data_IF_789354448870
#
_entry.id   IF_789354448870
#
_cell.length_a   1.000
_cell.length_b   1.000
_cell.length_c   1.000
_cell.angle_alpha   90.00
_cell.angle_beta   90.00
_cell.angle_gamma   90.00
#
_symmetry.space_group_name_H-M   'P 1'
#
loop_
_entity.id
_entity.type
_entity.pdbx_description
1 polymer ?
#
# COMPACT_ATOMS: atom_id res chain seq x y z
N UNK A 1 -19.63 25.86 -4.06
CA UNK A 1 -18.87 24.74 -3.23
C UNK A 1 -17.34 25.36 -2.72
N UNK A 2 -16.63 25.09 -1.90
CA UNK A 2 -15.31 25.81 -1.45
C UNK A 2 -14.47 24.88 -2.22
N UNK A 3 -13.08 25.61 -2.52
CA UNK A 3 -11.97 25.27 -3.66
C UNK A 3 -11.78 24.09 -3.05
N UNK A 4 -11.59 23.95 -1.68
CA UNK A 4 -10.95 22.91 -1.00
C UNK A 4 -11.59 21.88 -0.54
N UNK A 5 -13.39 22.04 -0.78
CA UNK A 5 -14.25 20.56 -0.78
C UNK A 5 -14.06 20.37 -2.57
N UNK A 6 -13.75 20.77 -3.53
CA UNK A 6 -13.35 20.52 -4.68
C UNK A 6 -12.21 19.15 -4.68
N UNK A 7 -11.61 20.17 -3.94
CA UNK A 7 -10.18 19.33 -3.48
C UNK A 7 -10.07 17.88 -3.54
N UNK A 8 -10.98 17.74 -2.37
CA UNK A 8 -11.11 16.40 -1.66
C UNK A 8 -11.94 15.67 -2.29
N UNK A 9 -12.92 15.99 -2.94
CA UNK A 9 -13.84 15.13 -3.83
C UNK A 9 -12.82 14.61 -5.38
N UNK A 10 -11.99 15.86 -5.74
CA UNK A 10 -11.17 14.94 -6.87
C UNK A 10 -10.09 14.27 -6.34
N UNK A 11 -9.84 13.72 -5.26
CA UNK A 11 -8.75 13.19 -4.11
C UNK A 11 -9.94 11.84 -4.25
N UNK A 12 -11.03 12.12 -3.60
CA UNK A 12 -12.06 11.06 -3.83
C UNK A 12 -11.96 9.85 -5.31
N UNK A 13 -12.03 10.70 -6.28
CA UNK A 13 -11.99 10.19 -7.94
C UNK A 13 -10.53 9.54 -8.34
N UNK A 14 -9.94 10.26 -8.00
CA UNK A 14 -8.36 9.89 -8.19
C UNK A 14 -8.01 8.32 -7.08
N UNK A 15 -8.88 8.03 -6.52
CA UNK A 15 -8.99 7.13 -5.24
C UNK A 15 -7.66 7.07 -4.49
N UNK A 16 -7.68 8.18 -3.79
CA UNK A 16 -6.49 8.37 -2.82
C UNK A 16 -7.00 8.69 -1.31
N UNK A 17 -8.23 9.52 -1.11
CA UNK A 17 -9.01 9.28 -0.13
C UNK A 17 -10.63 8.46 0.11
N UNK A 18 -10.90 7.67 0.51
CA UNK A 18 -12.10 6.62 0.79
C UNK A 18 -13.44 7.85 0.52
N UNK A 19 -14.11 7.15 -0.16
CA UNK A 19 -15.73 7.68 -0.06
C UNK A 19 -16.69 8.17 0.97
N UNK A 20 -16.16 7.86 2.02
CA UNK A 20 -16.90 7.55 3.60
C UNK A 20 -15.84 8.50 4.46
N UNK A 21 -14.29 9.18 3.98
CA UNK A 21 -13.95 9.58 4.81
C UNK A 21 -14.88 10.90 5.72
N UNK A 22 -13.95 11.49 6.13
CA UNK A 22 -14.54 12.38 7.16
C UNK A 22 -14.43 13.69 6.39
N UNK A 23 -13.52 14.27 5.82
CA UNK A 23 -13.56 15.42 5.10
C UNK A 23 -14.85 15.35 3.98
N UNK A 24 -15.60 14.44 3.53
CA UNK A 24 -16.94 14.42 3.08
C UNK A 24 -18.29 14.68 3.77
N UNK A 25 -17.96 14.67 4.92
CA UNK A 25 -19.26 15.10 6.31
C UNK A 25 -19.62 16.47 5.74
N UNK A 26 -20.94 16.69 6.67
CA UNK A 26 -21.82 18.10 6.17
C UNK A 26 -20.97 19.43 6.76
N UNK A 27 -20.23 18.70 8.16
CA UNK A 27 -19.65 18.95 9.42
C UNK A 27 -17.86 19.42 8.95
N UNK A 28 -17.52 18.99 7.87
CA UNK A 28 -16.05 18.86 7.70
C UNK A 28 -15.65 20.50 7.78
N UNK A 29 -14.75 19.96 8.30
CA UNK A 29 -13.98 21.46 7.98
C UNK A 29 -12.42 21.63 7.13
N UNK A 30 -11.78 22.62 6.37
CA UNK A 30 -10.57 22.82 5.91
C UNK A 30 -9.37 21.75 6.57
N UNK A 31 -9.45 21.55 8.43
CA UNK A 31 -8.84 21.75 8.88
C UNK A 31 -8.15 19.53 8.54
N UNK A 32 -9.63 19.15 8.33
CA UNK A 32 -9.68 17.44 8.11
C UNK A 32 -8.85 17.32 6.76
N UNK A 33 -8.81 17.89 6.15
CA UNK A 33 -8.65 17.96 4.85
C UNK A 33 -6.74 18.04 4.87
N UNK A 34 -6.40 19.27 5.79
CA UNK A 34 -4.73 19.79 5.71
C UNK A 34 -4.00 18.47 6.93
N UNK A 35 -4.75 17.93 7.70
CA UNK A 35 -4.26 16.52 8.34
C UNK A 35 -4.49 15.25 7.48
N UNK A 36 -4.91 15.20 6.91
CA UNK A 36 -5.04 13.90 5.93
C UNK A 36 -3.75 13.93 4.79
N UNK A 37 -3.70 14.83 4.73
CA UNK A 37 -2.61 15.51 3.27
C UNK A 37 -1.27 16.01 4.14
N UNK A 38 -1.31 15.72 5.43
CA UNK A 38 0.29 16.51 6.41
C UNK A 38 1.29 16.22 6.38
N UNK A 39 1.32 14.61 6.20
CA UNK A 39 2.21 13.88 6.29
C UNK A 39 2.94 13.43 4.82
N UNK A 40 2.26 13.74 4.12
CA UNK A 40 2.62 13.57 2.14
C UNK A 40 2.71 12.24 1.95
N UNK A 41 1.93 11.26 2.48
CA UNK A 41 1.64 9.60 2.12
C UNK A 41 0.54 9.78 1.06
N UNK A 42 -0.31 10.05 1.26
CA UNK A 42 -1.58 10.55 0.07
C UNK A 42 -1.21 11.16 -0.78
N UNK A 43 -0.16 12.50 -1.28
CA UNK A 43 0.05 13.06 -2.10
C UNK A 43 1.18 12.15 -2.48
N UNK A 44 1.89 11.63 -1.99
CA UNK A 44 2.94 10.58 -3.01
C UNK A 44 1.94 9.49 -3.38
N UNK A 45 1.05 8.97 -3.08
CA UNK A 45 -0.07 7.78 -3.64
C UNK A 45 -0.87 8.24 -4.66
N UNK A 46 -1.22 9.64 -4.78
CA UNK A 46 -2.51 10.28 -5.88
C UNK A 46 -1.53 10.50 -6.98
N UNK A 47 0.08 10.39 -7.48
CA UNK A 47 1.03 10.41 -7.97
C UNK A 47 1.10 9.44 -8.84
N UNK A 48 0.96 8.35 -8.48
CA UNK A 48 1.20 6.81 -8.28
C UNK A 48 -0.05 6.57 -9.19
N UNK A 49 -0.91 6.84 -8.88
CA UNK A 49 -2.64 6.44 -9.18
C UNK A 49 -3.02 7.52 -10.29
N UNK A 50 -2.04 8.45 -10.67
CA UNK A 50 -2.21 9.36 -11.63
C UNK A 50 -1.27 8.62 -12.94
N UNK A 51 -0.15 8.53 -12.51
CA UNK A 51 1.00 7.95 -13.61
C UNK A 51 1.49 6.99 -12.60
N UNK A 52 1.28 5.90 -13.11
CA UNK A 52 2.07 4.34 -12.42
C UNK A 52 3.56 4.56 -12.31
N UNK A 53 3.88 3.83 -11.13
CA UNK A 53 5.53 3.83 -10.95
C UNK A 53 5.99 5.62 -11.12
N UNK A 54 5.11 6.61 -10.21
CA UNK A 54 6.00 8.08 -10.61
C UNK A 54 6.75 8.39 -9.01
N UNK A 55 6.33 7.39 -8.26
CA UNK A 55 7.05 7.64 -7.17
C UNK A 55 7.04 6.00 -6.38
N UNK A 56 8.68 5.92 -6.38
CA UNK A 56 8.86 4.68 -5.84
C UNK A 56 8.65 4.14 -4.27
N UNK A 57 7.62 3.51 -3.77
CA UNK A 57 7.28 3.47 -2.39
C UNK A 57 7.75 2.94 -1.28
N UNK A 58 9.19 3.07 -1.54
CA UNK A 58 10.16 2.19 -1.20
C UNK A 58 10.93 3.24 -0.51
N UNK A 59 10.59 4.49 -1.01
CA UNK A 59 11.85 5.55 -1.16
C UNK A 59 11.19 6.50 0.03
N UNK A 60 9.80 6.79 0.51
CA UNK A 60 8.55 7.24 1.22
C UNK A 60 8.33 6.23 2.55
N UNK A 61 8.05 6.91 3.44
CA UNK A 61 7.72 6.08 4.76
C UNK A 61 6.05 6.20 4.83
N UNK A 62 5.37 5.35 4.87
CA UNK A 62 3.67 4.98 4.58
C UNK A 62 2.99 4.97 5.85
N UNK A 63 4.07 5.04 7.55
CA UNK A 63 3.75 5.23 8.56
C UNK A 63 4.88 6.19 9.27
N UNK A 64 4.83 7.60 9.33
CA UNK A 64 5.26 8.54 9.43
C UNK A 64 5.32 9.21 10.78
N UNK A 65 4.47 8.41 11.41
CA UNK A 65 4.10 8.51 12.68
C UNK A 65 4.12 10.29 12.92
N UNK A 66 3.58 11.25 12.48
CA UNK A 66 3.88 12.68 12.42
C UNK A 66 5.34 13.23 12.66
N UNK A 67 6.38 12.52 12.59
CA UNK A 67 7.85 12.40 12.85
C UNK A 67 8.16 13.62 11.45
N UNK A 68 8.53 15.14 11.65
CA UNK A 68 8.39 15.95 10.99
C UNK A 68 9.64 15.40 9.86
N UNK A 69 10.90 14.90 10.28
CA UNK A 69 11.79 14.49 9.02
C UNK A 69 11.29 13.75 8.34
N UNK A 70 10.22 12.33 8.75
CA UNK A 70 9.33 11.55 8.12
C UNK A 70 8.37 12.64 6.79
N UNK A 71 7.78 13.09 7.49
CA UNK A 71 6.51 14.05 7.02
C UNK A 71 7.64 14.67 5.74
N UNK A 72 8.14 15.84 5.99
CA UNK A 72 8.84 16.75 4.75
C UNK A 72 9.57 15.87 4.03
N UNK A 73 9.95 14.33 4.18
CA UNK A 73 10.65 13.60 2.93
C UNK A 73 9.89 13.26 2.18
N UNK A 74 8.47 13.00 2.37
CA UNK A 74 7.66 12.69 1.76
C UNK A 74 7.24 13.85 0.95
N UNK A 75 6.97 14.94 1.86
CA UNK A 75 6.21 15.43 1.02
C UNK A 75 7.56 16.60 -0.22
N UNK A 76 8.86 16.23 0.27
CA UNK A 76 9.49 16.78 -1.02
C UNK A 76 9.34 16.09 -2.35
N UNK A 77 9.56 14.23 -1.82
CA UNK A 77 9.52 13.82 -2.66
C UNK A 77 8.32 13.69 -3.64
N UNK A 78 7.32 13.93 -3.10
CA UNK A 78 5.93 14.20 -3.97
C UNK A 78 6.49 16.15 -4.60
N UNK A 79 6.87 16.92 -4.46
CA UNK A 79 7.22 17.94 -4.88
C UNK A 79 8.29 17.51 -5.96
N UNK A 80 8.90 17.02 -5.94
CA UNK A 80 10.06 16.81 -7.33
C UNK A 80 9.65 15.82 -7.80
N UNK A 81 8.99 14.98 -7.79
CA UNK A 81 8.24 14.24 -9.05
C UNK A 81 6.90 15.12 -9.78
N UNK A 82 6.65 15.99 -9.04
CA UNK A 82 5.41 17.06 -9.89
C UNK A 82 6.38 18.10 -10.61
N UNK A 83 7.56 18.01 -10.21
CA UNK A 83 8.35 18.79 -11.49
C UNK A 83 9.11 18.11 -12.48
N UNK A 84 9.23 16.85 -12.09
CA UNK A 84 10.19 15.84 -12.99
C UNK A 84 9.44 15.44 -14.18
N UNK A 85 8.41 14.69 -13.15
CA UNK A 85 7.56 14.01 -13.67
C UNK A 85 6.06 14.07 -14.40
N UNK A 86 5.28 15.84 -13.63
CA UNK A 86 4.57 16.15 -14.66
C UNK A 86 4.53 17.43 -14.58
N UNK A 87 5.69 18.20 -14.67
CA UNK A 87 6.18 19.42 -15.26
C UNK A 87 5.78 20.55 -14.74
N UNK A 88 5.61 20.59 -13.70
CA UNK A 88 4.95 21.97 -12.90
C UNK A 88 6.09 22.95 -12.40
N UNK A 89 5.98 24.33 -13.18
CA UNK A 89 7.01 25.06 -12.43
C UNK A 89 7.40 25.09 -11.26
N UNK A 90 8.53 25.85 -10.54
CA UNK A 90 8.91 26.07 -9.01
C UNK A 90 7.95 26.95 -8.61
N UNK A 91 7.34 27.91 -9.28
CA UNK A 91 6.13 29.16 -8.53
C UNK A 91 5.08 27.69 -8.72
N UNK A 92 4.43 27.37 -9.10
CA UNK A 92 3.60 27.12 -9.22
C UNK A 92 3.69 25.38 -8.18
N UNK A 93 4.05 25.45 -7.41
CA UNK A 93 4.26 24.37 -6.61
C UNK A 93 4.27 25.27 -4.82
N UNK A 94 3.78 24.73 -3.88
CA UNK A 94 4.29 25.14 -2.23
C UNK A 94 5.65 24.62 -1.82
N UNK A 95 5.77 25.08 -0.65
CA UNK A 95 7.23 24.64 -0.25
C UNK A 95 6.62 23.75 1.09
N UNK A 96 7.78 22.65 1.05
CA UNK A 96 7.35 21.66 2.33
C UNK A 96 6.74 22.06 4.10
N UNK A 97 7.00 23.13 4.20
CA UNK A 97 6.82 23.73 5.60
C UNK A 97 5.19 24.65 5.40
N UNK A 98 5.13 24.95 4.21
CA UNK A 98 3.40 25.12 3.60
C UNK A 98 2.23 24.54 4.23
N UNK A 99 2.82 23.21 3.77
CA UNK A 99 1.87 22.17 4.11
C UNK A 99 2.30 21.92 5.64
N UNK A 100 3.48 20.90 5.78
CA UNK A 100 3.58 20.33 7.49
C UNK A 100 3.23 21.06 8.82
N UNK A 101 3.34 22.83 8.60
CA UNK A 101 3.12 23.53 9.42
C UNK A 101 1.70 24.56 9.15
N UNK A 102 1.08 23.80 7.93
CA UNK A 102 -0.02 24.11 7.72
C UNK A 102 -0.13 26.04 7.66
N UNK A 103 1.13 26.32 6.75
CA UNK A 103 1.35 27.94 7.18
C UNK A 103 0.66 28.72 5.85
N UNK A 104 0.58 28.07 4.97
CA UNK A 104 -0.02 28.67 3.56
C UNK A 104 -0.87 27.08 3.19
N UNK A 105 -2.21 26.92 3.17
CA UNK A 105 -2.91 25.83 2.72
C UNK A 105 -3.53 26.09 1.92
N UNK A 106 -3.81 27.25 1.33
CA UNK A 106 -4.05 28.15 0.06
C UNK A 106 -3.18 27.19 -1.12
N UNK A 107 -2.01 27.59 -1.09
CA UNK A 107 -0.95 27.14 -2.14
C UNK A 107 -1.08 26.02 -2.40
N UNK A 108 -1.19 25.21 -1.44
CA UNK A 108 -1.34 23.07 -1.44
C UNK A 108 -2.34 23.45 -2.45
N UNK A 109 -3.55 23.57 -2.33
CA UNK A 109 -4.57 23.64 -2.97
C UNK A 109 -5.08 24.28 -4.38
N UNK A 110 -3.86 25.13 -4.56
CA UNK A 110 -3.53 25.92 -5.80
C UNK A 110 -2.75 24.61 -6.79
N UNK A 111 -1.83 24.45 -5.72
CA UNK A 111 -0.61 23.26 -6.31
C UNK A 111 -1.43 22.22 -6.83
N UNK A 112 -2.69 21.35 -5.81
CA UNK A 112 -3.48 20.52 -6.76
C UNK A 112 -4.26 20.66 -7.86
N UNK A 113 -4.76 22.05 -7.74
CA UNK A 113 -5.51 22.75 -8.63
C UNK A 113 -5.02 22.51 -10.30
N UNK A 114 -3.61 22.92 -10.22
CA UNK A 114 -2.56 22.61 -11.54
C UNK A 114 -2.57 21.11 -11.80
N UNK A 115 -2.00 20.56 -10.85
CA UNK A 115 -1.76 18.93 -10.86
C UNK A 115 -3.28 18.53 -11.54
N UNK A 116 -4.30 18.77 -11.08
CA UNK A 116 -5.47 18.41 -11.69
C UNK A 116 -5.84 18.68 -12.85
N UNK A 117 -5.68 19.57 -13.96
CA UNK A 117 -5.15 20.17 -15.13
C UNK A 117 -4.08 19.61 -16.09
N UNK A 118 -3.08 18.89 -15.30
CA UNK A 118 -2.17 18.03 -16.23
C UNK A 118 -2.53 17.28 -17.41
N UNK A 119 -1.94 17.06 -18.34
CA UNK A 119 -1.96 15.99 -19.33
C UNK A 119 -2.80 14.63 -18.76
N UNK A 120 -1.89 14.23 -17.85
CA UNK A 120 -1.53 12.84 -17.64
C UNK A 120 -3.05 12.58 -16.73
N UNK A 121 -3.74 13.86 -15.75
CA UNK A 121 -4.92 13.44 -14.86
C UNK A 121 -5.60 13.94 -15.63
N UNK A 122 -6.01 14.73 -16.80
CA UNK A 122 -7.18 14.23 -18.15
C UNK A 122 -7.08 13.36 -18.71
N UNK A 123 -6.20 12.82 -19.33
CA UNK A 123 -5.87 11.82 -20.03
C UNK A 123 -6.45 10.34 -19.25
N UNK A 124 -6.48 10.29 -17.95
CA UNK A 124 -7.17 9.24 -17.41
C UNK A 124 -8.35 9.63 -16.96
N UNK A 125 -8.77 10.95 -17.21
CA UNK A 125 -10.13 10.66 -17.13
C UNK A 125 -11.17 11.58 -15.74
N UNK A 126 -10.10 11.99 -15.12
CA UNK A 126 -10.22 12.60 -13.91
C UNK A 126 -11.04 13.81 -13.93
N UNK A 127 -11.90 14.81 -14.14
CA UNK A 127 -12.31 15.92 -14.12
C UNK A 127 -11.32 17.37 -13.42
N UNK A 128 -11.19 17.80 -13.94
CA UNK A 128 -9.68 19.25 -13.28
C UNK A 128 -10.78 19.61 -12.08
N UNK A 129 -10.54 20.13 -11.13
CA UNK A 129 -10.78 21.57 -9.98
C UNK A 129 -10.52 22.67 -10.41
N UNK A 130 -10.63 23.75 -9.79
CA UNK A 130 -11.78 23.93 -9.30
C UNK A 130 -12.77 24.54 -10.87
N UNK A 131 -14.39 23.97 -10.70
CA UNK A 131 -15.17 24.17 -11.92
C UNK A 131 -15.57 25.77 -11.83
N UNK A 132 -15.78 26.21 -12.70
CA UNK A 132 -15.98 27.78 -12.86
C UNK A 132 -17.14 28.10 -11.77
N UNK A 133 -16.64 29.17 -11.66
CA UNK A 133 -17.18 30.20 -10.55
C UNK A 133 -17.04 29.95 -8.78
N UNK A 134 -15.77 29.03 -8.62
CA UNK A 134 -15.14 28.89 -7.12
C UNK A 134 -14.46 29.91 -7.26
N UNK A 135 -14.76 30.95 -6.00
CA UNK A 135 -13.95 32.08 -5.51
C UNK A 135 -12.65 31.35 -4.61
N UNK A 136 -11.59 31.90 -4.69
CA UNK A 136 -10.74 31.49 -3.63
C UNK A 136 -10.92 32.44 -2.50
N UNK A 137 -11.23 31.96 -1.47
CA UNK A 137 -11.63 32.63 -0.51
C UNK A 137 -10.40 31.77 0.84
N UNK A 138 -9.35 32.83 0.72
CA UNK A 138 -8.30 32.79 1.48
C UNK A 138 -8.46 32.98 2.96
N UNK A 139 -9.74 33.62 3.48
CA UNK A 139 -9.83 33.01 4.92
C UNK A 139 -10.10 32.01 5.16
N UNK A 140 -10.41 31.15 4.99
CA UNK A 140 -10.49 29.80 5.65
C UNK A 140 -9.44 29.43 6.24
N UNK A 141 -8.51 29.77 5.34
CA UNK A 141 -7.45 29.14 5.73
C UNK A 141 -6.12 29.72 6.80
N UNK A 142 -7.12 30.41 7.28
CA UNK A 142 -6.35 31.65 8.82
C UNK A 142 -6.18 30.71 9.59
N UNK A 143 -5.11 30.73 10.65
CA UNK A 143 -5.37 29.97 11.77
C UNK A 143 -5.44 28.60 12.23
N UNK A 144 -5.51 27.72 10.92
CA UNK A 144 -5.11 26.79 10.68
C UNK A 144 -3.13 26.13 11.32
N UNK A 145 -2.71 27.08 11.21
CA UNK A 145 -1.55 26.18 11.99
C UNK A 145 -1.71 26.62 13.55
N UNK A 146 -2.54 26.78 14.19
CA UNK A 146 -2.77 27.01 15.59
C UNK A 146 -3.90 25.64 15.97
N UNK A 147 -4.19 25.38 14.82
CA UNK A 147 -5.79 24.25 15.13
C UNK A 147 -5.16 22.68 14.74
N UNK A 148 -3.91 22.95 14.21
CA UNK A 148 -3.34 21.12 13.34
C UNK A 148 -2.72 20.71 14.11
N UNK A 149 -2.26 21.12 15.12
CA UNK A 149 -1.95 20.22 16.66
C UNK A 149 -2.48 19.56 17.70
N UNK A 150 -3.77 20.38 18.08
CA UNK A 150 -5.28 19.67 18.69
C UNK A 150 -5.41 18.63 18.10
N UNK A 151 -5.49 18.23 17.05
CA UNK A 151 -6.44 17.24 15.65
C UNK A 151 -5.91 16.02 15.16
N UNK A 152 -4.48 15.49 16.16
CA UNK A 152 -4.41 14.68 15.99
C UNK A 152 -4.91 13.67 16.85
N UNK A 153 -5.74 13.04 16.04
CA UNK A 153 -6.37 11.38 15.90
C UNK A 153 -5.85 10.95 15.11
N UNK A 154 -4.66 9.44 15.74
CA UNK A 154 -4.27 8.73 14.97
C UNK A 154 -4.93 7.57 13.91
N UNK A 155 -5.51 8.26 12.68
CA UNK A 155 -6.29 8.03 11.84
C UNK A 155 -5.51 6.86 10.95
N UNK A 156 -5.61 5.17 12.24
CA UNK A 156 -4.24 4.81 11.36
C UNK A 156 -5.09 3.46 10.34
N UNK A 157 -6.48 4.14 9.93
CA UNK A 157 -7.36 3.25 8.93
C UNK A 157 -7.20 4.33 8.08
N UNK A 158 -6.43 5.17 7.65
CA UNK A 158 -6.17 6.22 6.73
C UNK A 158 -5.18 5.60 5.31
N UNK A 159 -4.25 4.34 5.74
CA UNK A 159 -3.36 4.02 5.02
C UNK A 159 -3.96 3.15 4.63
N UNK A 160 -5.07 2.10 5.06
CA UNK A 160 -5.43 0.45 4.50
C UNK A 160 -5.24 0.62 3.25
N UNK A 161 -5.53 1.20 2.37
CA UNK A 161 -5.82 1.18 1.23
C UNK A 161 -4.66 2.10 0.19
N UNK A 162 -3.74 2.56 0.86
CA UNK A 162 -2.48 3.12 0.04
C UNK A 162 -1.92 1.30 -0.06
N UNK A 163 -1.23 1.00 -1.10
CA UNK A 163 -0.60 -0.09 -1.75
C UNK A 163 0.62 -0.36 -0.86
N UNK A 164 0.63 -0.84 0.20
CA UNK A 164 2.09 -0.71 0.75
C UNK A 164 2.88 -2.07 -0.59
N UNK A 165 4.53 -1.46 -0.95
CA UNK A 165 4.39 -2.52 -2.19
C UNK A 165 4.88 -4.16 -1.01
N UNK A 166 5.06 -4.44 -0.06
CA UNK A 166 5.11 -5.99 0.46
C UNK A 166 3.80 -6.44 0.26
N UNK A 167 2.67 -5.79 -0.91
CA UNK A 167 1.79 -6.87 -1.15
C UNK A 167 2.21 -7.26 -2.77
N UNK A 168 3.32 -6.71 -3.16
CA UNK A 168 3.85 -7.64 -4.47
C UNK A 168 4.37 -9.00 -3.99
N UNK A 169 4.08 -9.24 -2.71
CA UNK A 169 4.89 -10.52 -2.23
C UNK A 169 3.66 -11.37 -1.87
N UNK A 170 2.40 -11.02 -1.84
CA UNK A 170 1.21 -11.53 -2.03
C UNK A 170 0.72 -11.69 -3.16
N UNK A 171 0.85 -10.96 -3.92
CA UNK A 171 0.06 -11.05 -5.51
C UNK A 171 0.75 -12.52 -6.29
N UNK A 172 2.22 -12.71 -5.55
CA UNK A 172 3.32 -13.57 -6.21
C UNK A 172 2.93 -14.81 -5.38
N UNK A 173 2.66 -14.95 -3.78
CA UNK A 173 2.25 -16.31 -3.05
C UNK A 173 0.73 -16.31 -3.50
N UNK A 174 -0.45 -15.50 -3.99
CA UNK A 174 -1.42 -16.25 -3.93
C UNK A 174 -1.65 -16.95 -5.51
N UNK A 175 -0.47 -15.97 -6.40
CA UNK A 175 -0.28 -17.22 -8.06
C UNK A 175 0.17 -18.08 -7.71
N UNK A 176 0.83 -18.62 -7.16
CA UNK A 176 1.42 -19.57 -6.70
C UNK A 176 0.83 -20.81 -6.17
N UNK A 177 0.15 -19.96 -5.27
CA UNK A 177 -0.76 -21.49 -4.26
C UNK A 177 -2.10 -21.65 -4.84
N UNK A 178 -2.90 -20.35 -5.63
CA UNK A 178 -3.74 -20.73 -6.43
C UNK A 178 -4.01 -22.07 -6.88
N UNK A 179 -4.56 -22.91 -6.16
CA UNK A 179 -5.45 -24.27 -6.85
C UNK A 179 -6.08 -24.30 -8.15
N UNK A 180 -5.89 -25.03 -8.99
CA UNK A 180 -7.17 -25.01 -10.20
C UNK A 180 -7.84 -25.22 -9.75
N UNK A 181 -9.06 -24.32 -9.86
CA UNK A 181 -10.62 -24.34 -9.83
C UNK A 181 -11.23 -25.71 -10.26
N UNK A 182 -11.82 -26.43 -9.68
CA UNK A 182 -12.46 -27.59 -10.29
C UNK A 182 -13.47 -26.66 -10.76
N UNK A 183 -14.41 -26.89 -12.01
CA UNK A 183 -15.35 -26.80 -13.05
C UNK A 183 -16.33 -26.76 -12.15
N UNK A 184 -17.12 -25.26 -11.98
CA UNK A 184 -17.88 -24.71 -10.77
C UNK A 184 -19.25 -25.62 -11.45
N UNK A 185 -19.42 -26.83 -11.63
CA UNK A 185 -20.72 -27.59 -11.68
C UNK A 185 -21.63 -28.16 -10.81
N UNK A 186 -21.12 -27.97 -9.30
CA UNK A 186 -22.02 -28.59 -7.94
C UNK A 186 -22.03 -28.12 -7.49
N UNK A 187 -23.06 -26.68 -6.90
CA UNK A 187 -23.69 -26.39 -5.63
C UNK A 187 -23.62 -27.43 -4.92
N UNK A 188 -22.81 -28.01 -3.61
CA UNK A 188 -22.81 -29.03 -3.13
C UNK A 188 -23.20 -28.79 -1.86
N UNK A 189 -24.02 -28.67 -1.25
CA UNK A 189 -24.51 -28.71 -0.36
C UNK A 189 -24.46 -29.68 0.79
N UNK A 190 -23.46 -28.76 1.66
CA UNK A 190 -23.17 -29.86 2.72
C UNK A 190 -21.44 -29.91 2.31
N UNK A 191 -20.81 -29.01 1.84
CA UNK A 191 -19.48 -28.81 2.25
C UNK A 191 -18.61 -28.66 3.92
N UNK A 192 -17.80 -30.00 4.23
CA UNK A 192 -17.45 -29.52 5.73
C UNK A 192 -16.71 -29.16 5.44
N UNK A 193 -16.77 -27.76 5.88
CA UNK A 193 -15.44 -26.31 5.75
C UNK A 193 -14.16 -27.07 7.03
N UNK A 194 -14.47 -27.64 7.80
CA UNK A 194 -13.10 -27.71 8.72
C UNK A 194 -12.43 -29.17 7.83
N UNK A 195 -13.06 -29.77 6.75
CA UNK A 195 -12.38 -30.54 5.66
C UNK A 195 -11.53 -29.83 4.20
N UNK A 196 -12.30 -28.56 4.24
CA UNK A 196 -11.81 -27.61 3.66
C UNK A 196 -10.29 -26.91 3.83
N UNK A 197 -10.85 -26.30 4.96
CA UNK A 197 -9.29 -25.73 5.65
C UNK A 197 -7.91 -26.84 5.76
N UNK A 198 -8.44 -28.15 6.43
CA UNK A 198 -7.07 -28.96 6.47
C UNK A 198 -6.87 -29.36 4.76
N UNK A 199 -7.45 -29.58 3.98
CA UNK A 199 -7.00 -29.65 2.45
C UNK A 199 -6.50 -28.70 1.83
N UNK A 200 -6.53 -26.96 2.32
CA UNK A 200 -5.70 -26.19 2.25
C UNK A 200 -4.44 -26.19 2.87
N UNK A 201 -4.61 -25.90 4.04
CA UNK A 201 -3.41 -25.89 4.60
C UNK A 201 -2.21 -27.31 4.11
N UNK A 202 -2.49 -28.35 3.62
CA UNK A 202 -2.10 -29.14 3.11
C UNK A 202 -2.07 -29.27 1.52
N UNK A 203 -2.38 -28.32 0.63
CA UNK A 203 -1.82 -28.54 -0.29
C UNK A 203 -1.40 -27.10 -0.61
N UNK A 204 -1.51 -25.80 0.07
CA UNK A 204 -0.28 -24.70 0.03
C UNK A 204 0.85 -25.20 0.40
N UNK A 205 0.96 -25.86 1.73
CA UNK A 205 2.34 -26.10 2.11
C UNK A 205 3.26 -27.31 1.35
N UNK A 206 2.57 -28.03 0.34
CA UNK A 206 2.63 -28.89 -0.38
C UNK A 206 3.62 -27.65 -1.70
N UNK A 207 2.68 -26.93 -2.22
CA UNK A 207 3.40 -26.10 -3.30
C UNK A 207 3.91 -25.12 -2.85
N UNK A 208 4.59 -24.56 -1.04
CA UNK A 208 5.26 -23.97 -1.04
C UNK A 208 6.88 -24.56 -0.94
N UNK A 209 6.56 -25.67 -0.02
CA UNK A 209 7.77 -26.78 -0.02
C UNK A 209 8.33 -27.37 -1.76
N UNK A 210 7.30 -27.42 -2.54
CA UNK A 210 7.87 -27.69 -3.92
C UNK A 210 8.44 -26.57 -4.17
N UNK A 211 7.99 -25.31 -4.24
CA UNK A 211 8.42 -23.87 -4.73
C UNK A 211 10.21 -23.72 -4.52
N UNK A 212 9.80 -24.11 -2.57
CA UNK A 212 11.55 -23.93 -2.34
C UNK A 212 12.32 -24.63 -2.80
N UNK A 213 12.21 -26.25 -3.12
CA UNK A 213 12.86 -26.81 -3.40
C UNK A 213 13.29 -26.82 -5.07
N UNK A 214 12.44 -26.00 -6.25
CA UNK A 214 12.24 -25.51 -7.17
C UNK A 214 13.33 -24.62 -7.26
N UNK A 215 13.42 -23.75 -6.58
CA UNK A 215 14.38 -22.25 -5.86
C UNK A 215 15.91 -23.27 -6.23
N UNK A 216 15.95 -24.20 -4.96
CA UNK A 216 16.92 -24.76 -4.96
C UNK A 216 17.56 -25.14 -6.34
N UNK A 217 16.97 -26.10 -6.98
CA UNK A 217 17.16 -27.14 -8.12
C UNK A 217 17.22 -25.94 -9.21
N UNK A 218 16.91 -25.13 -9.26
CA UNK A 218 16.60 -24.37 -10.50
C UNK A 218 17.23 -23.31 -10.93
N UNK A 219 17.85 -22.77 -9.74
CA UNK A 219 18.46 -21.45 -9.62
C UNK A 219 19.50 -21.29 -8.45
N UNK A 220 19.26 -21.82 -7.44
CA UNK A 220 20.42 -22.00 -6.93
C UNK A 220 21.74 -23.04 -7.21
N UNK A 221 21.01 -23.99 -7.68
CA UNK A 221 22.49 -25.07 -7.83
C UNK A 221 23.19 -24.67 -9.41
N UNK A 222 22.24 -24.03 -10.25
CA UNK A 222 23.12 -23.51 -11.87
C UNK A 222 24.26 -22.79 -11.08
N UNK A 223 23.32 -21.35 -10.22
CA UNK A 223 24.18 -20.18 -10.08
C UNK A 223 25.30 -20.57 -9.39
N UNK A 224 25.39 -21.29 -8.42
CA UNK A 224 26.78 -21.82 -7.80
C UNK A 224 27.71 -21.78 -8.90
N UNK A 225 27.69 -22.27 -9.87
CA UNK A 225 28.67 -22.79 -11.01
C UNK A 225 29.37 -21.26 -11.66
N UNK A 226 28.57 -19.84 -11.39
CA UNK A 226 28.20 -18.79 -11.97
C UNK A 226 28.77 -17.43 -10.94
N UNK A 227 28.46 -17.64 -9.98
CA UNK A 227 28.30 -17.02 -8.65
C UNK A 227 29.60 -17.01 -7.82
N UNK A 228 30.25 -16.26 -6.68
CA UNK A 228 31.09 -16.79 -5.58
C UNK A 228 29.95 -17.30 -4.53
N UNK A 229 30.84 -17.78 -3.54
CA UNK A 229 30.06 -18.26 -2.34
C UNK A 229 29.43 -17.11 -1.66
N UNK A 230 30.02 -16.24 -1.46
CA UNK A 230 29.65 -14.52 -1.01
C UNK A 230 27.96 -13.94 -1.27
N UNK A 231 28.24 -14.47 -2.50
CA UNK A 231 26.80 -13.97 -3.20
C UNK A 231 26.00 -14.61 -3.11
N UNK A 232 26.06 -16.25 -3.26
CA UNK A 232 25.26 -16.98 -2.97
C UNK A 232 24.78 -16.94 -1.70
N UNK A 233 25.27 -16.60 -0.43
CA UNK A 233 25.21 -16.71 0.65
C UNK A 233 23.91 -15.02 0.80
N UNK A 234 24.82 -13.87 0.26
CA UNK A 234 23.77 -13.01 0.19
C UNK A 234 22.79 -13.39 -0.30
N UNK A 235 22.11 -13.83 -1.93
CA UNK A 235 21.34 -14.05 -2.77
C UNK A 235 20.27 -14.89 -1.91
N UNK A 236 20.53 -16.46 -1.39
CA UNK A 236 19.97 -17.21 -1.19
C UNK A 236 19.57 -17.04 0.43
N UNK A 237 20.41 -16.52 0.93
CA UNK A 237 20.17 -16.80 2.70
C UNK A 237 20.00 -18.04 3.03
N UNK A 238 18.90 -18.43 3.86
CA UNK A 238 19.03 -19.64 4.99
C UNK A 238 17.74 -20.93 3.63
N UNK A 239 17.88 -20.07 2.47
CA UNK A 239 16.61 -21.53 1.88
C UNK A 239 17.02 -22.42 1.98
N UNK A 240 18.18 -23.03 1.71
CA UNK A 240 18.51 -24.48 2.17
C UNK A 240 17.91 -24.90 3.14
N UNK A 241 18.02 -24.35 4.62
CA UNK A 241 17.39 -24.65 5.95
C UNK A 241 15.71 -24.98 6.01
N UNK A 242 15.26 -23.63 5.33
CA UNK A 242 13.95 -23.37 5.15
C UNK A 242 13.11 -24.37 4.51
N UNK A 243 13.93 -24.79 3.33
CA UNK A 243 13.27 -26.03 3.03
C UNK A 243 13.92 -27.22 3.35
N UNK A 244 14.52 -27.77 3.82
CA UNK A 244 14.25 -28.70 5.02
C UNK A 244 13.43 -28.91 5.75
N UNK A 245 13.18 -27.63 6.68
CA UNK A 245 12.17 -27.12 8.00
C UNK A 245 10.50 -27.72 7.31
N UNK A 246 10.28 -26.85 6.37
CA UNK A 246 9.36 -26.86 5.58
C UNK A 246 8.77 -28.58 5.40
N UNK A 247 9.90 -28.82 4.16
CA UNK A 247 9.55 -30.27 4.42
C UNK A 247 9.44 -31.54 5.45
N UNK A 248 9.94 -31.12 6.28
CA UNK A 248 9.39 -31.81 7.60
C UNK A 248 8.47 -31.35 7.93
N UNK A 249 8.20 -30.37 8.30
CA UNK A 249 6.74 -30.08 8.41
C UNK A 249 5.92 -30.46 8.06
N UNK A 250 5.80 -30.54 6.54
CA UNK A 250 5.01 -31.02 5.36
C UNK A 250 4.57 -32.57 5.97
N UNK A 251 5.96 -33.60 6.05
CA UNK A 251 5.32 -34.80 6.11
C UNK A 251 4.74 -34.85 7.55
N UNK A 252 4.78 -34.03 8.73
CA UNK A 252 4.14 -34.15 9.77
C UNK A 252 2.63 -34.01 9.68
N UNK A 253 2.51 -32.45 8.69
CA UNK A 253 0.94 -31.95 8.80
C UNK A 253 0.32 -33.16 8.09
N UNK A 254 0.96 -33.60 6.90
CA UNK A 254 0.36 -34.37 6.07
C UNK A 254 -0.12 -35.88 7.30
N UNK A 255 0.93 -36.23 8.06
CA UNK A 255 0.72 -37.59 8.91
C UNK A 255 -0.75 -37.52 9.69
N UNK A 256 -0.35 -35.88 10.71
CA UNK A 256 -1.43 -35.75 11.63
C UNK A 256 -3.02 -35.14 10.79
N UNK A 257 -3.31 -34.65 9.26
CA UNK A 257 -4.43 -34.76 8.85
C UNK A 257 -4.76 -36.39 8.29
N UNK A 258 -3.92 -37.32 7.65
CA UNK A 258 -4.49 -38.31 6.96
C UNK A 258 -4.20 -39.60 8.06
N UNK A 259 -3.47 -39.47 9.34
CA UNK A 259 -3.78 -41.13 10.09
C UNK A 259 -4.28 -40.17 11.04
N UNK A 260 -4.33 -39.30 11.91
CA UNK A 260 -4.92 -38.99 12.44
C UNK A 260 -5.78 -37.96 12.96
N UNK A 261 -6.74 -37.53 12.05
CA UNK A 261 -7.72 -37.21 11.63
C UNK A 261 -7.30 -35.56 12.48
N UNK A 262 -6.80 -34.97 12.12
CA UNK A 262 -6.06 -33.50 12.21
C UNK A 262 -5.91 -33.40 14.11
N UNK A 263 -6.20 -34.31 14.55
CA UNK A 263 -6.18 -34.44 15.98
C UNK A 263 -5.02 -33.75 17.01
N UNK A 264 -4.00 -33.87 15.98
CA UNK A 264 -2.39 -33.49 16.90
C UNK A 264 -1.50 -32.55 16.08
N UNK A 265 -2.89 -31.71 14.97
CA UNK A 265 -2.23 -30.67 14.03
C UNK A 265 -1.60 -29.83 15.42
N UNK A 266 -2.38 -29.00 15.80
CA UNK A 266 -2.26 -28.14 16.77
C UNK A 266 -0.70 -27.96 17.34
N UNK A 267 -0.21 -29.37 17.82
CA UNK A 267 0.65 -29.62 17.93
C UNK A 267 1.77 -29.63 17.36
N UNK A 268 2.12 -29.93 16.27
CA UNK A 268 2.91 -29.43 14.86
C UNK A 268 2.98 -28.02 14.85
N UNK A 269 2.10 -27.34 15.52
CA UNK A 269 2.39 -25.62 14.85
C UNK A 269 3.07 -25.28 15.87
N UNK A 270 3.06 -25.98 16.95
CA UNK A 270 3.72 -25.25 18.05
C UNK A 270 5.13 -25.87 18.12
N UNK A 271 5.27 -27.19 17.91
CA UNK A 271 6.59 -28.04 17.72
C UNK A 271 7.80 -26.32 16.75
N UNK A 272 6.90 -26.11 15.48
CA UNK A 272 7.77 -25.66 14.01
C UNK A 272 8.04 -23.59 14.60
N UNK A 273 7.23 -23.67 15.67
CA UNK A 273 7.27 -22.15 15.73
C UNK A 273 8.69 -21.24 16.28
N UNK A 274 9.29 -22.44 16.95
CA UNK A 274 10.54 -22.29 17.45
C UNK A 274 12.02 -22.43 16.33
#
# INVERSE_FOLDING_TARGET
MEMWRQCAMWLIDCRVLPENHRVTWEGAQVCDLAQALRDGVLLCQLLNNLLPQAVNLREINLRPQMSQFLCLKNIRTFLGVCQERFHLKKNELFEAFELFDVRDFGKVINTLSILSRSAVAVQKGFMPFPLDGSAPDDEIYSGLSDQIDDTVDEDDDLYDFVEDEDNEGDEIYEDLMKTDEQPETQQKTGVDKRECCLQEIRQTEEKYTDTLESILKHFMKPLERYLQTQDIENIFINVKELASTHRSLLDEVRNSILMEGAKTLHQVFVNYKE
#
